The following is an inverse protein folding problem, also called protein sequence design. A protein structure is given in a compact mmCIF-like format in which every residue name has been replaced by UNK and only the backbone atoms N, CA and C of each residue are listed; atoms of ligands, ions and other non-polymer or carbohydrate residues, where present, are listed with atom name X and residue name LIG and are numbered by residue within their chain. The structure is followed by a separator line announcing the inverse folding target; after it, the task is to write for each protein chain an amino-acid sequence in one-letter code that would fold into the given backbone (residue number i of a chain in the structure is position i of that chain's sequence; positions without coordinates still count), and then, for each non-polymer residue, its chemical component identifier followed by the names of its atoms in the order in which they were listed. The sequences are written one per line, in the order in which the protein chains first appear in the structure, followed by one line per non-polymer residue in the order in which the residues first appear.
data_IF_326603618768
#
_entry.id   IF_326603618768
#
_cell.length_a   1.000
_cell.length_b   1.000
_cell.length_c   1.000
_cell.angle_alpha   90.00
_cell.angle_beta   90.00
_cell.angle_gamma   90.00
#
_symmetry.space_group_name_H-M   'P 1'
#
loop_
_entity.id
_entity.type
_entity.pdbx_description
1 polymer ?
#
# COMPACT_ATOMS: atom_id res chain seq x y z
N UNK A 1 20.70 -12.05 8.99
CA UNK A 1 19.26 -11.77 10.41
C UNK A 1 18.07 -12.79 10.10
N UNK A 2 18.13 -13.15 10.99
CA UNK A 2 16.61 -14.20 12.11
C UNK A 2 15.62 -13.61 11.42
N UNK A 3 14.47 -14.54 11.16
CA UNK A 3 13.21 -13.83 11.75
C UNK A 3 13.04 -13.10 12.72
N UNK A 4 13.50 -13.63 14.20
CA UNK A 4 13.58 -12.91 15.54
C UNK A 4 13.88 -11.70 15.78
N UNK A 5 15.27 -11.57 15.23
CA UNK A 5 16.28 -10.26 15.13
C UNK A 5 15.68 -9.17 13.96
N UNK A 6 14.89 -9.78 12.99
CA UNK A 6 14.32 -8.66 11.98
C UNK A 6 13.40 -7.86 13.06
N UNK A 7 12.37 -8.66 13.56
CA UNK A 7 10.90 -8.48 14.32
C UNK A 7 11.29 -7.43 15.31
N UNK A 8 12.82 -7.72 16.23
CA UNK A 8 12.68 -6.92 17.59
C UNK A 8 13.62 -5.96 16.80
N UNK A 9 14.21 -5.36 15.48
CA UNK A 9 14.97 -4.18 15.47
C UNK A 9 13.39 -3.71 14.51
N UNK A 10 12.74 -4.12 14.10
CA UNK A 10 11.76 -3.42 13.69
C UNK A 10 10.54 -2.74 14.54
N UNK A 11 10.32 -3.38 16.21
CA UNK A 11 10.11 -2.88 17.37
C UNK A 11 10.58 -1.75 18.15
N UNK A 12 12.11 -2.23 18.04
CA UNK A 12 12.94 -1.46 18.86
C UNK A 12 12.83 0.01 17.77
N UNK A 13 12.82 -0.29 16.53
CA UNK A 13 12.63 1.26 15.50
C UNK A 13 11.68 1.99 15.45
N UNK A 14 10.38 1.11 16.15
CA UNK A 14 9.05 2.33 16.33
C UNK A 14 8.89 3.06 17.61
N UNK A 15 9.79 2.21 18.67
CA UNK A 15 9.65 2.55 20.38
C UNK A 15 10.79 4.19 20.03
N UNK A 16 11.47 3.78 19.53
CA UNK A 16 12.44 5.16 18.82
C UNK A 16 11.62 6.21 18.48
N UNK A 17 10.35 6.22 18.03
CA UNK A 17 9.85 7.31 17.06
C UNK A 17 8.60 7.69 17.76
N UNK A 18 9.21 9.01 18.59
CA UNK A 18 7.45 9.98 19.13
C UNK A 18 6.71 10.10 18.27
N UNK A 19 7.16 10.40 16.75
CA UNK A 19 5.82 10.90 15.80
C UNK A 19 6.62 10.49 14.37
N UNK A 20 6.08 10.55 13.81
CA UNK A 20 6.17 10.06 11.66
C UNK A 20 6.64 11.51 11.53
N UNK A 21 7.47 11.36 10.76
CA UNK A 21 8.43 12.97 10.01
C UNK A 21 6.95 13.07 8.67
N UNK A 22 6.16 12.95 9.00
CA UNK A 22 4.53 13.36 7.93
C UNK A 22 4.61 14.89 8.31
N UNK A 23 4.60 15.75 7.20
CA UNK A 23 4.27 16.94 6.61
C UNK A 23 2.32 16.11 7.72
N UNK A 24 1.68 17.99 8.68
CA UNK A 24 1.01 17.97 9.57
C UNK A 24 -0.59 17.83 8.68
N UNK A 25 0.14 18.41 7.63
CA UNK A 25 -1.26 18.19 6.07
C UNK A 25 -1.48 16.76 6.11
N UNK A 26 -0.76 15.79 6.23
CA UNK A 26 -1.14 14.16 5.73
C UNK A 26 -1.69 13.72 6.80
N UNK A 27 -2.63 14.19 6.85
CA UNK A 27 -3.36 13.72 8.62
C UNK A 27 -3.95 11.97 8.53
N UNK A 28 -4.50 11.64 6.82
CA UNK A 28 -4.40 9.93 6.50
C UNK A 28 -3.18 9.42 6.92
N UNK A 29 -2.05 9.85 6.97
CA UNK A 29 -0.61 9.26 7.17
C UNK A 29 -0.32 8.76 8.98
N UNK A 30 -0.80 9.91 9.78
CA UNK A 30 -0.83 9.84 10.92
C UNK A 30 -1.79 9.10 11.39
N UNK A 31 -2.96 9.00 11.22
CA UNK A 31 -3.92 7.92 11.61
C UNK A 31 -3.82 6.11 11.20
N UNK A 32 -2.78 6.34 10.06
CA UNK A 32 -1.67 4.61 9.86
C UNK A 32 -1.23 4.77 11.21
N UNK A 33 -0.36 5.94 11.37
CA UNK A 33 0.78 5.66 12.70
C UNK A 33 0.20 5.59 14.21
N UNK A 34 -1.07 6.34 13.91
CA UNK A 34 -1.92 5.66 15.40
C UNK A 34 -2.49 3.86 15.59
N UNK A 35 -3.04 4.05 14.10
CA UNK A 35 -3.46 2.54 14.02
C UNK A 35 -2.03 1.42 14.30
N UNK A 36 -0.72 1.78 13.98
CA UNK A 36 0.45 1.16 14.48
C UNK A 36 0.31 1.45 15.87
N UNK A 37 0.84 2.24 16.27
CA UNK A 37 0.57 2.35 17.89
C UNK A 37 -0.43 1.38 18.92
N UNK A 38 -1.48 1.18 18.01
CA UNK A 38 -2.30 0.85 18.84
C UNK A 38 -2.56 -1.13 18.38
N UNK A 39 -1.30 -1.00 17.71
CA UNK A 39 -0.84 -2.73 17.00
C UNK A 39 -0.28 -3.04 18.13
N UNK A 40 0.72 -1.94 18.42
CA UNK A 40 1.87 -2.47 19.77
C UNK A 40 1.46 -2.09 21.09
N UNK A 41 0.49 -1.29 21.43
CA UNK A 41 -0.60 -1.51 22.35
C UNK A 41 -0.52 -2.42 23.09
N UNK A 42 -0.41 -2.87 24.58
CA UNK A 42 -1.06 -3.66 25.53
C UNK A 42 -2.41 -3.84 25.12
N UNK A 43 -3.38 -4.62 25.72
CA UNK A 43 -4.60 -5.33 25.77
C UNK A 43 -5.45 -3.66 26.22
N UNK A 44 -5.08 -2.79 27.16
CA UNK A 44 -5.52 -1.49 27.46
C UNK A 44 -5.87 -0.25 26.05
N UNK A 45 -5.30 -0.62 25.18
CA UNK A 45 -5.14 0.10 24.02
C UNK A 45 -4.60 1.46 23.69
N UNK A 46 -5.08 2.09 22.59
CA UNK A 46 -4.78 3.61 22.26
C UNK A 46 -5.49 4.81 22.80
N UNK A 47 -5.72 5.61 23.91
CA UNK A 47 -6.07 6.34 24.27
C UNK A 47 -5.90 7.86 23.22
N UNK A 48 -6.66 8.72 23.10
CA UNK A 48 -6.56 10.34 22.55
C UNK A 48 -5.12 11.06 23.18
N UNK A 49 -5.44 10.71 24.80
CA UNK A 49 -4.18 11.17 25.74
C UNK A 49 -2.90 10.38 25.44
N UNK A 50 -2.91 9.43 25.00
CA UNK A 50 -1.33 8.46 25.06
C UNK A 50 -0.68 9.21 23.39
N UNK A 51 -1.58 9.32 22.63
CA UNK A 51 -0.93 9.64 21.44
C UNK A 51 -0.56 11.69 21.74
N UNK A 52 -1.47 12.21 22.54
CA UNK A 52 -1.12 13.73 22.57
C UNK A 52 0.16 13.65 23.36
N UNK A 53 0.07 12.77 23.99
CA UNK A 53 1.71 12.93 24.96
C UNK A 53 2.82 12.27 24.11
N UNK A 54 2.90 11.49 23.73
CA UNK A 54 3.92 10.68 22.86
C UNK A 54 4.28 12.05 21.46
N UNK A 55 3.06 12.49 20.71
CA UNK A 55 3.28 13.39 19.56
C UNK A 55 3.90 14.90 20.07
N UNK A 56 3.71 15.34 21.21
CA UNK A 56 3.77 16.22 21.66
C UNK A 56 4.69 16.81 22.75
N UNK A 57 4.17 15.83 24.02
CA UNK A 57 5.17 15.40 25.47
C UNK A 57 4.17 15.54 26.71
N UNK A 58 4.83 14.91 27.54
CA UNK A 58 4.17 15.52 28.74
C UNK A 58 4.19 16.90 29.60
N UNK A 59 4.93 17.42 29.02
CA UNK A 59 6.07 18.64 29.63
C UNK A 59 4.80 20.30 29.41
N UNK A 60 4.13 20.51 30.52
CA UNK A 60 3.56 22.03 30.97
C UNK A 60 3.79 23.33 29.27
N UNK A 61 2.29 22.89 28.56
CA UNK A 61 2.49 23.41 27.59
C UNK A 61 3.01 24.94 27.79
N UNK A 62 3.59 25.11 27.42
CA UNK A 62 4.33 26.82 27.52
C UNK A 62 3.08 28.08 27.55
N UNK A 63 1.94 27.36 26.28
CA UNK A 63 0.78 28.40 26.60
C UNK A 63 -0.49 27.41 26.27
N UNK A 64 -1.45 27.81 27.03
CA UNK A 64 -3.01 27.46 26.34
C UNK A 64 -3.21 27.20 24.76
N UNK A 65 -2.98 28.12 24.54
CA UNK A 65 -3.23 27.99 22.47
C UNK A 65 -2.74 27.01 22.44
N UNK A 66 -1.47 27.00 22.43
CA UNK A 66 -0.70 25.94 21.89
C UNK A 66 -1.30 24.89 21.91
N UNK A 67 -1.65 23.80 23.12
CA UNK A 67 -2.42 23.06 23.85
C UNK A 67 -3.63 22.28 22.87
N UNK A 68 -4.57 23.53 22.58
CA UNK A 68 -5.53 23.97 21.90
C UNK A 68 -5.61 23.18 20.47
N UNK A 69 -4.41 24.44 19.68
CA UNK A 69 -3.80 23.68 18.81
C UNK A 69 -3.86 22.54 18.05
N UNK A 70 -2.73 21.63 18.99
CA UNK A 70 -2.57 20.21 18.50
C UNK A 70 -3.65 19.08 19.44
N UNK A 71 -4.60 19.63 20.08
CA UNK A 71 -5.63 18.61 20.49
C UNK A 71 -6.76 19.29 19.29
N UNK A 72 -7.12 19.33 18.49
CA UNK A 72 -7.62 20.68 17.35
C UNK A 72 -7.17 19.56 15.82
N UNK A 73 -5.81 19.79 15.81
CA UNK A 73 -5.23 18.89 15.48
C UNK A 73 -5.84 17.19 14.99
N UNK A 74 -5.00 16.88 16.53
CA UNK A 74 -5.34 15.70 16.71
C UNK A 74 -6.97 14.88 16.49
N UNK A 75 -7.92 15.90 17.17
CA UNK A 75 -9.11 15.57 16.95
C UNK A 75 -9.65 14.97 15.28
N UNK A 76 -8.95 15.69 14.47
CA UNK A 76 -8.84 15.93 12.62
C UNK A 76 -8.57 14.23 12.36
N UNK A 77 -7.25 14.02 13.37
CA UNK A 77 -7.13 12.19 12.59
C UNK A 77 -7.77 11.38 12.99
N UNK A 78 -8.42 11.83 14.66
CA UNK A 78 -9.07 10.56 15.44
C UNK A 78 -10.50 10.59 14.42
N UNK A 79 -11.06 11.59 13.98
CA UNK A 79 -12.32 11.76 13.02
C UNK A 79 -11.96 10.81 11.66
N UNK A 80 -10.81 10.50 11.29
CA UNK A 80 -10.28 9.73 10.23
C UNK A 80 -9.94 8.36 10.90
N UNK A 81 -9.76 8.24 11.57
CA UNK A 81 -10.02 6.55 12.76
C UNK A 81 -11.48 6.39 12.44
N UNK A 82 -12.32 7.12 13.36
CA UNK A 82 -13.57 6.78 12.87
C UNK A 82 -14.30 6.55 11.77
N UNK A 83 -13.93 7.23 10.50
CA UNK A 83 -14.25 7.14 9.71
C UNK A 83 -14.03 5.68 8.90
N UNK A 84 -12.71 5.20 8.96
CA UNK A 84 -12.07 3.85 8.92
C UNK A 84 -13.30 3.05 9.75
N UNK A 85 -13.30 3.20 10.83
CA UNK A 85 -14.10 1.90 11.73
C UNK A 85 -15.51 1.68 10.55
N UNK A 86 -15.83 3.06 10.25
CA UNK A 86 -17.05 2.71 9.39
C UNK A 86 -17.04 2.37 8.04
N UNK A 87 -15.82 2.54 7.03
CA UNK A 87 -15.79 2.56 6.34
C UNK A 87 -15.01 1.04 5.66
N UNK A 88 -14.51 0.69 6.27
CA UNK A 88 -13.71 -1.06 6.38
C UNK A 88 -14.88 -1.95 7.32
N UNK A 89 -15.35 -1.36 8.12
CA UNK A 89 -16.41 -2.56 8.96
C UNK A 89 -16.31 -3.26 9.86
N UNK A 90 -16.43 -4.40 9.17
CA UNK A 90 -15.54 -6.15 9.62
C UNK A 90 -14.46 -6.49 9.43
N UNK A 91 -14.02 -5.75 8.24
CA UNK A 91 -12.05 -5.63 8.34
C UNK A 91 -11.45 -4.54 8.76
N UNK A 92 -12.02 -3.77 9.53
CA UNK A 92 -11.46 -3.04 10.12
C UNK A 92 -10.94 -3.90 11.19
N UNK A 93 -9.59 -3.74 11.73
CA UNK A 93 -8.83 -4.79 12.79
C UNK A 93 -9.26 -4.17 14.45
N UNK A 94 -9.25 -2.78 14.62
CA UNK A 94 -9.95 -2.43 15.68
C UNK A 94 -11.25 -1.90 15.87
N UNK A 95 -11.53 -2.14 17.45
CA UNK A 95 -12.91 -1.03 17.80
C UNK A 95 -12.27 0.33 18.78
N UNK A 96 -13.10 1.62 18.37
CA UNK A 96 -12.85 2.50 18.74
C UNK A 96 -14.06 3.17 20.08
N UNK A 97 -13.88 3.13 21.46
CA UNK A 97 -14.79 2.81 21.95
C UNK A 97 -15.33 4.22 22.37
N UNK A 98 -16.10 4.65 23.57
CA UNK A 98 -17.23 5.94 23.82
C UNK A 98 -15.80 6.67 23.97
N UNK A 99 -15.24 6.35 25.32
CA UNK A 99 -13.49 7.12 25.16
C UNK A 99 -12.57 7.64 24.47
N UNK A 100 -12.71 7.50 22.84
CA UNK A 100 -12.26 7.25 22.35
C UNK A 100 -10.79 6.29 22.12
N UNK A 101 -11.10 5.60 22.92
CA UNK A 101 -9.50 4.56 22.97
C UNK A 101 -9.46 3.38 22.05
N UNK A 102 -8.82 3.39 21.52
CA UNK A 102 -8.48 2.63 19.93
C UNK A 102 -8.12 0.82 20.38
N UNK A 103 -8.58 -0.04 20.05
CA UNK A 103 -7.83 -1.28 20.63
C UNK A 103 -7.99 -2.20 19.59
N UNK A 104 -7.05 -3.33 19.71
CA UNK A 104 -6.79 -4.23 18.89
C UNK A 104 -8.19 -5.08 18.79
N UNK A 105 -9.11 -5.80 18.33
CA UNK A 105 -9.83 -6.71 18.10
C UNK A 105 -9.46 -8.09 18.58
N UNK A 106 -9.91 -8.41 19.87
CA UNK A 106 -9.15 -10.11 20.29
C UNK A 106 -9.65 -10.93 19.33
N UNK A 107 -10.30 -10.68 18.29
CA UNK A 107 -10.48 -12.52 17.18
C UNK A 107 -10.15 -12.00 15.53
N UNK A 108 -9.36 -11.86 15.02
CA UNK A 108 -8.53 -10.68 14.22
C UNK A 108 -8.93 -12.12 13.16
N UNK A 109 -9.72 -12.04 11.91
CA UNK A 109 -10.10 -12.44 10.62
C UNK A 109 -9.15 -12.59 9.85
N UNK A 110 -9.11 -13.54 8.63
CA UNK A 110 -7.76 -13.29 7.88
C UNK A 110 -7.49 -11.82 7.29
N UNK A 111 -8.98 -11.08 6.62
CA UNK A 111 -9.10 -10.04 6.02
C UNK A 111 -8.91 -8.49 7.17
N UNK A 112 -8.51 -8.90 8.59
CA UNK A 112 -8.43 -7.83 9.73
C UNK A 112 -6.76 -7.96 9.74
N UNK A 113 -6.26 -9.47 9.60
CA UNK A 113 -4.86 -9.37 9.08
C UNK A 113 -4.04 -9.00 7.91
N UNK A 114 -5.30 -8.91 7.06
CA UNK A 114 -4.64 -8.49 5.62
C UNK A 114 -4.51 -6.59 6.18
N UNK A 115 -5.39 -6.23 6.51
CA UNK A 115 -5.40 -5.04 7.04
C UNK A 115 -3.93 -4.47 7.50
N UNK A 116 -3.40 -5.43 8.44
CA UNK A 116 -2.84 -4.74 9.14
C UNK A 116 -1.11 -5.14 8.47
N UNK A 117 -1.33 -6.20 7.52
CA UNK A 117 0.05 -6.42 6.70
C UNK A 117 -0.01 -5.45 5.95
N UNK A 118 -0.90 -4.54 5.30
CA UNK A 118 -0.83 -3.78 4.22
C UNK A 118 -0.25 -2.58 5.32
N UNK A 119 -1.02 -1.96 6.38
CA UNK A 119 -0.43 -1.42 7.67
C UNK A 119 0.96 -1.21 7.53
N UNK A 120 1.66 -2.77 7.90
CA UNK A 120 2.67 -3.02 7.98
C UNK A 120 3.80 -2.46 6.57
N UNK A 121 2.63 -2.91 5.76
CA UNK A 121 3.71 -2.65 4.49
C UNK A 121 3.71 -1.19 3.69
N UNK A 122 2.75 0.06 4.74
CA UNK A 122 3.21 0.75 4.58
C UNK A 122 4.35 1.46 5.19
N UNK A 123 4.80 0.96 6.38
CA UNK A 123 5.94 1.34 7.11
C UNK A 123 7.43 0.91 6.84
N UNK A 124 7.62 0.84 5.47
CA UNK A 124 8.54 -0.25 5.31
C UNK A 124 10.46 0.77 5.94
N UNK A 125 10.21 2.06 6.35
CA UNK A 125 11.23 2.75 7.36
C UNK A 125 11.17 2.06 8.41
N UNK A 126 9.83 1.78 8.69
CA UNK A 126 10.18 0.97 10.63
C UNK A 126 10.73 -0.92 10.09
N UNK A 127 9.66 -1.13 8.99
CA UNK A 127 10.04 -3.06 9.01
C UNK A 127 11.35 -3.22 7.68
N UNK A 128 12.27 -2.27 8.12
CA UNK A 128 13.26 -2.38 7.27
C UNK A 128 14.01 -3.59 6.71
N UNK A 129 14.08 -4.81 7.55
CA UNK A 129 14.58 -5.93 7.59
C UNK A 129 13.74 -7.11 7.15
N UNK A 130 12.38 -6.72 6.77
CA UNK A 130 11.38 -7.50 6.14
C UNK A 130 10.60 -6.67 4.80
N UNK A 131 11.38 -5.37 4.24
CA UNK A 131 11.47 -4.83 3.30
C UNK A 131 11.12 -5.33 1.74
N UNK A 132 11.93 -6.58 1.14
CA UNK A 132 12.33 -7.82 0.15
C UNK A 132 10.82 -8.60 0.16
N UNK A 133 10.00 -8.94 1.83
CA UNK A 133 9.24 -9.57 1.60
C UNK A 133 7.88 -9.22 1.47
N UNK A 134 8.09 -7.95 2.16
CA UNK A 134 6.83 -7.25 1.96
C UNK A 134 6.26 -6.45 0.88
N UNK A 135 7.43 -6.04 0.02
CA UNK A 135 7.32 -5.31 -1.24
C UNK A 135 6.99 -6.79 -2.28
N UNK A 136 7.38 -7.76 -2.71
CA UNK A 136 7.28 -8.55 -2.97
C UNK A 136 5.99 -9.25 -3.13
N UNK A 137 5.44 -9.45 -1.56
CA UNK A 137 4.27 -9.76 -1.49
C UNK A 137 3.05 -9.13 -1.81
N UNK A 138 3.38 -7.72 -2.00
CA UNK A 138 2.26 -6.84 -1.95
C UNK A 138 2.27 -6.43 -3.56
N UNK A 139 3.06 -7.06 -3.95
CA UNK A 139 3.03 -7.13 -5.56
C UNK A 139 2.14 -8.25 -5.80
N UNK A 140 2.10 -9.47 -5.26
CA UNK A 140 1.62 -10.41 -5.25
C UNK A 140 0.04 -10.39 -4.99
N UNK A 141 -0.26 -9.17 -4.16
CA UNK A 141 -1.62 -9.68 -3.30
C UNK A 141 -2.05 -8.50 -4.71
N UNK A 142 -1.34 -7.14 -5.34
CA UNK A 142 -2.03 -6.73 -6.27
C UNK A 142 -2.26 -7.41 -7.61
N UNK A 143 -1.71 -8.11 -7.53
CA UNK A 143 -1.85 -9.28 -9.14
C UNK A 143 -3.08 -9.98 -8.98
N UNK A 144 -3.43 -10.83 -7.68
CA UNK A 144 -5.16 -11.07 -7.51
C UNK A 144 -5.96 -10.23 -7.74
N UNK A 145 -5.32 -9.17 -6.49
CA UNK A 145 -6.59 -8.05 -6.87
C UNK A 145 -7.12 -7.46 -8.05
N UNK A 146 -6.32 -7.29 -9.11
CA UNK A 146 -6.11 -6.88 -10.60
C UNK A 146 -6.61 -8.22 -11.24
N UNK A 147 -6.46 -9.47 -10.96
CA UNK A 147 -7.51 -10.52 -11.47
C UNK A 147 -8.76 -10.57 -11.27
N UNK A 148 -8.92 -10.45 -10.07
CA UNK A 148 -10.55 -10.21 -9.12
C UNK A 148 -11.54 -9.02 -9.78
N UNK A 149 -10.78 -8.37 -9.76
CA UNK A 149 -11.11 -7.37 -10.55
C UNK A 149 -11.51 -6.82 -12.24
N UNK A 150 -10.83 -7.51 -12.77
CA UNK A 150 -10.85 -7.67 -14.32
C UNK A 150 -11.94 -8.60 -14.62
N UNK A 151 -12.47 -8.59 -15.88
CA UNK A 151 -13.40 -9.86 -16.17
C UNK A 151 -12.70 -10.99 -16.49
N UNK A 152 -13.29 -12.36 -16.20
CA UNK A 152 -12.62 -13.55 -16.21
C UNK A 152 -12.06 -13.96 -17.89
N UNK A 153 -12.37 -13.13 -19.14
CA UNK A 153 -11.69 -13.08 -19.65
C UNK A 153 -10.29 -12.38 -20.31
N UNK A 154 -10.32 -11.28 -18.95
CA UNK A 154 -8.96 -11.07 -18.88
C UNK A 154 -7.47 -11.79 -18.95
N UNK A 155 -6.35 -11.31 -19.63
CA UNK A 155 -5.07 -12.36 -19.42
C UNK A 155 -4.54 -11.16 -18.27
N UNK A 156 -4.60 -11.65 -17.04
CA UNK A 156 -3.09 -10.64 -15.77
C UNK A 156 -1.97 -11.94 -15.63
N UNK A 157 -0.75 -10.74 -16.01
CA UNK A 157 0.81 -11.74 -15.42
C UNK A 157 1.37 -10.71 -14.89
N UNK A 158 2.07 -11.53 -13.66
CA UNK A 158 3.09 -10.22 -13.27
C UNK A 158 4.00 -10.10 -14.24
N UNK A 159 4.72 -8.96 -14.05
CA UNK A 159 5.43 -8.10 -15.02
C UNK A 159 7.16 -8.22 -14.22
N UNK A 160 6.50 -7.53 -12.66
CA UNK A 160 7.84 -7.70 -11.84
C UNK A 160 8.78 -9.17 -11.11
N UNK A 161 8.54 -8.66 -9.93
CA UNK A 161 10.09 -9.72 -9.37
C UNK A 161 9.45 -11.08 -9.90
N UNK A 162 8.18 -11.66 -9.16
CA UNK A 162 7.54 -13.40 -10.01
C UNK A 162 7.43 -12.91 -11.40
N UNK A 163 7.83 -12.15 -12.27
CA UNK A 163 7.54 -12.76 -13.93
C UNK A 163 7.72 -14.04 -14.28
N UNK A 164 7.54 -14.32 -15.68
CA UNK A 164 7.59 -15.46 -16.05
C UNK A 164 8.50 -15.31 -17.12
N UNK A 165 8.41 -13.50 -17.83
CA UNK A 165 9.04 -13.10 -18.99
C UNK A 165 11.12 -12.99 -18.34
N UNK A 166 11.66 -13.70 -18.86
CA UNK A 166 12.83 -13.71 -19.01
C UNK A 166 14.07 -13.28 -19.85
N UNK A 167 15.15 -12.41 -18.90
CA UNK A 167 16.47 -11.54 -19.97
C UNK A 167 16.51 -10.52 -19.18
N UNK A 168 16.89 -9.58 -19.48
CA UNK A 168 17.31 -8.16 -19.04
C UNK A 168 15.96 -6.99 -19.64
N UNK A 169 15.38 -5.98 -19.64
CA UNK A 169 14.32 -5.39 -19.54
C UNK A 169 13.94 -5.42 -20.72
N UNK A 170 14.78 -5.19 -21.80
CA UNK A 170 14.87 -5.43 -23.48
C UNK A 170 14.25 -6.56 -23.60
N UNK A 171 14.81 -7.36 -23.28
CA UNK A 171 13.85 -8.95 -23.57
C UNK A 171 12.73 -9.35 -23.30
N UNK A 172 12.39 -8.98 -21.70
CA UNK A 172 11.06 -8.21 -21.35
C UNK A 172 10.13 -7.96 -22.12
N UNK A 173 10.52 -6.48 -22.16
CA UNK A 173 9.42 -5.68 -23.40
C UNK A 173 9.13 -6.30 -24.62
N UNK A 174 10.16 -6.62 -25.01
CA UNK A 174 9.89 -7.53 -26.62
C UNK A 174 9.06 -8.79 -26.24
N UNK A 175 8.84 -9.59 -25.47
CA UNK A 175 8.17 -10.81 -24.82
C UNK A 175 6.70 -10.05 -24.70
N UNK A 176 6.67 -9.32 -23.93
CA UNK A 176 5.62 -8.45 -23.19
C UNK A 176 4.72 -7.66 -25.04
N UNK A 177 5.48 -7.10 -25.57
CA UNK A 177 4.84 -6.43 -27.56
C UNK A 177 4.77 -7.93 -27.84
N UNK A 178 5.35 -8.93 -28.05
CA UNK A 178 4.79 -10.64 -28.49
C UNK A 178 3.34 -11.13 -27.95
N UNK A 179 3.23 -10.91 -26.96
CA UNK A 179 1.79 -11.21 -25.64
C UNK A 179 0.65 -10.63 -26.40
N UNK A 180 1.45 -9.21 -26.31
CA UNK A 180 0.23 -7.88 -26.51
C UNK A 180 -0.05 -8.48 -28.34
N UNK A 181 0.53 -8.56 -29.08
CA UNK A 181 0.62 -8.68 -30.64
C UNK A 181 1.29 -6.96 -30.83
N UNK A 182 1.90 -6.06 -30.19
CA UNK A 182 1.96 -4.94 -30.33
C UNK A 182 3.58 -4.48 -31.21
N UNK A 183 3.75 -3.78 -31.94
CA UNK A 183 4.64 -3.09 -32.07
C UNK A 183 5.77 -2.31 -31.22
N UNK A 184 6.88 -2.84 -31.65
CA UNK A 184 8.02 -2.16 -30.56
C UNK A 184 8.35 -0.47 -31.46
N UNK A 185 8.65 0.24 -30.40
CA UNK A 185 9.65 1.45 -30.84
C UNK A 185 10.64 0.83 -30.10
N UNK A 186 12.17 0.18 -31.36
CA UNK A 186 13.20 0.18 -31.39
C UNK A 186 14.17 1.06 -31.00
N UNK A 187 13.92 1.87 -31.58
CA UNK A 187 14.83 3.67 -31.02
C UNK A 187 14.59 3.68 -29.55
N UNK A 188 13.53 3.45 -29.21
CA UNK A 188 13.26 3.97 -27.51
C UNK A 188 13.80 2.69 -26.40
N UNK A 189 13.84 1.73 -27.11
CA UNK A 189 14.48 0.83 -26.41
C UNK A 189 15.82 0.68 -26.41
N UNK A 190 16.36 1.09 -27.52
CA UNK A 190 18.20 0.76 -27.37
C UNK A 190 18.26 1.62 -26.24
N UNK A 191 17.96 3.16 -25.96
CA UNK A 191 18.09 3.59 -24.81
C UNK A 191 18.02 3.60 -23.40
N UNK A 192 17.61 1.65 -23.06
CA UNK A 192 17.61 1.17 -21.87
C UNK A 192 19.17 0.35 -22.19
N UNK A 193 19.83 0.12 -20.75
CA UNK A 193 21.06 -0.42 -20.73
C UNK A 193 21.05 -1.58 -20.78
N UNK A 194 21.98 -2.63 -21.46
CA UNK A 194 21.74 -3.78 -21.51
C UNK A 194 22.11 -4.25 -20.13
N UNK A 195 22.45 -4.01 -18.93
CA UNK A 195 22.72 -4.47 -17.76
C UNK A 195 21.62 -3.84 -16.72
N UNK A 196 20.24 -3.23 -17.58
CA UNK A 196 19.25 -2.94 -16.29
C UNK A 196 18.57 -4.26 -16.47
N UNK A 197 18.43 -5.20 -15.41
CA UNK A 197 17.27 -6.13 -15.19
C UNK A 197 15.85 -6.02 -14.45
N UNK A 198 15.83 -4.63 -14.09
CA UNK A 198 14.49 -4.18 -13.42
C UNK A 198 13.59 -3.94 -14.23
N UNK A 199 12.32 -4.12 -13.82
CA UNK A 199 11.65 -4.13 -15.30
C UNK A 199 10.39 -2.68 -14.97
N UNK A 200 11.91 -1.75 -14.99
CA UNK A 200 11.44 0.09 -15.23
C UNK A 200 10.25 0.22 -14.62
N UNK A 201 9.56 -0.21 -13.62
CA UNK A 201 8.67 0.07 -13.45
C UNK A 201 7.18 -0.17 -13.70
N UNK A 202 6.94 -1.41 -14.01
CA UNK A 202 5.90 -1.93 -14.40
C UNK A 202 6.06 -3.37 -13.35
N UNK A 203 4.89 -3.35 -12.69
CA UNK A 203 4.90 -4.89 -11.55
C UNK A 203 3.90 -5.60 -12.00
N UNK A 204 2.52 -5.34 -13.29
CA UNK A 204 1.39 -5.94 -13.38
C UNK A 204 0.96 -5.49 -14.52
N UNK A 205 1.05 -6.92 -15.43
CA UNK A 205 0.29 -6.28 -16.83
C UNK A 205 -1.10 -7.16 -16.55
N UNK A 206 -2.40 -6.49 -17.46
CA UNK A 206 -3.42 -6.82 -17.22
C UNK A 206 -3.91 -6.85 -18.90
N UNK A 207 -4.82 -7.74 -19.76
CA UNK A 207 -5.62 -7.30 -21.06
C UNK A 207 -6.42 -7.72 -21.10
N UNK A 208 -7.32 -7.34 -22.23
CA UNK A 208 -8.68 -8.13 -22.40
C UNK A 208 -8.41 -8.39 -24.34
N UNK A 209 -8.00 -10.06 -24.44
CA UNK A 209 -7.79 -9.93 -25.98
C UNK A 209 -9.51 -10.27 -26.90
N UNK A 210 -9.08 -10.30 -28.26
CA UNK A 210 -10.89 -10.38 -28.92
C UNK A 210 -9.84 -11.51 -29.79
N UNK A 211 -10.78 -12.85 -30.31
CA UNK A 211 -10.28 -13.79 -31.09
C UNK A 211 -9.90 -13.34 -32.45
N UNK A 212 -10.05 -12.51 -32.46
CA UNK A 212 -9.51 -12.36 -34.20
C UNK A 212 -7.98 -11.54 -34.24
N UNK A 213 -7.31 -11.67 -33.25
CA UNK A 213 -5.96 -10.98 -33.20
C UNK A 213 -5.74 -9.38 -33.27
N UNK A 214 -7.24 -8.88 -33.22
CA UNK A 214 -7.07 -7.61 -33.41
C UNK A 214 -6.05 -6.54 -32.34
N UNK A 215 -5.23 -5.55 -32.42
CA UNK A 215 -4.45 -5.27 -31.30
C UNK A 215 -5.53 -4.23 -30.99
N UNK A 216 -6.82 -3.47 -31.00
CA UNK A 216 -7.75 -2.70 -30.47
C UNK A 216 -8.00 -3.48 -29.36
N UNK A 217 -7.07 -3.57 -28.01
CA UNK A 217 -7.59 -4.54 -26.80
C UNK A 217 -7.39 -3.51 -25.71
N UNK A 218 -8.52 -3.90 -24.72
CA UNK A 218 -8.34 -3.05 -23.64
C UNK A 218 -6.94 -3.38 -22.70
N UNK A 219 -5.85 -2.34 -22.41
CA UNK A 219 -4.58 -2.99 -22.03
C UNK A 219 -4.32 -2.50 -20.54
N UNK A 220 -3.85 -2.61 -19.67
CA UNK A 220 -3.87 -2.07 -18.47
C UNK A 220 -2.39 -2.10 -17.63
N UNK A 221 -1.58 -1.16 -17.24
CA UNK A 221 -0.37 -1.56 -16.80
C UNK A 221 -0.16 -0.82 -15.24
N UNK A 222 0.15 -1.80 -14.84
CA UNK A 222 0.35 -1.23 -13.32
C UNK A 222 1.53 -1.51 -12.30
N UNK A 223 1.59 -0.45 -11.17
CA UNK A 223 2.79 -0.29 -10.87
C UNK A 223 2.66 -0.33 -9.05
N UNK A 224 2.72 -0.97 -8.43
CA UNK A 224 2.96 -1.63 -7.09
C UNK A 224 3.76 -0.56 -5.90
N UNK A 225 3.11 0.13 -5.02
CA UNK A 225 4.26 0.99 -3.76
C UNK A 225 3.73 1.16 -2.58
N UNK A 226 5.08 0.36 -2.04
CA UNK A 226 4.52 0.36 -0.34
C UNK A 226 5.50 1.51 0.42
N UNK A 227 5.95 2.12 -0.47
CA UNK A 227 6.38 3.52 -0.03
C UNK A 227 5.77 4.65 0.16
N UNK A 228 6.08 5.93 0.34
CA UNK A 228 5.43 7.32 1.21
C UNK A 228 5.47 8.32 -0.20
N UNK A 229 6.55 7.84 -0.76
CA UNK A 229 6.83 8.68 -2.61
C UNK A 229 6.59 8.15 -3.75
N UNK A 230 5.02 7.84 -3.43
CA UNK A 230 3.74 7.43 -4.72
C UNK A 230 4.23 8.35 -5.78
N UNK A 231 3.69 9.21 -5.35
CA UNK A 231 4.17 10.38 -6.39
C UNK A 231 4.93 10.28 -7.26
N UNK A 232 6.09 10.16 -6.88
CA UNK A 232 7.56 9.88 -7.79
C UNK A 232 7.33 8.73 -8.94
N UNK A 233 6.02 7.74 -8.74
CA UNK A 233 6.03 6.44 -9.20
C UNK A 233 5.10 6.52 -10.32
N UNK A 234 4.17 7.48 -10.63
CA UNK A 234 3.05 7.75 -11.51
C UNK A 234 4.25 7.79 -13.35
N UNK A 235 5.13 8.55 -13.55
CA UNK A 235 6.06 8.59 -14.83
C UNK A 235 5.96 7.30 -15.10
N UNK A 236 6.53 5.81 -14.00
CA UNK A 236 7.03 4.58 -14.60
C UNK A 236 6.30 3.70 -15.36
N UNK A 237 4.89 3.61 -15.40
CA UNK A 237 4.10 2.93 -16.19
C UNK A 237 4.02 3.75 -17.50
N UNK A 238 4.02 4.90 -17.32
CA UNK A 238 3.97 6.12 -18.28
C UNK A 238 5.00 5.57 -20.02
N UNK A 239 6.40 5.30 -19.13
CA UNK A 239 7.35 4.92 -20.08
C UNK A 239 7.22 3.99 -21.06
N UNK A 240 5.89 2.96 -20.98
CA UNK A 240 5.42 1.72 -21.90
C UNK A 240 4.88 2.31 -22.84
N UNK A 241 4.16 3.57 -22.90
CA UNK A 241 3.55 4.20 -23.96
C UNK A 241 4.72 4.57 -24.53
N UNK A 242 6.04 4.64 -24.70
CA UNK A 242 7.25 5.14 -25.62
C UNK A 242 7.81 3.76 -25.81
N UNK A 243 7.50 2.68 -25.75
CA UNK A 243 7.90 1.22 -26.21
C UNK A 243 7.10 0.34 -26.87
N UNK A 244 5.92 0.51 -26.52
CA UNK A 244 4.88 0.08 -26.81
C UNK A 244 3.97 0.59 -27.68
N UNK A 245 4.00 0.54 -29.30
CA UNK A 245 3.23 1.15 -29.90
C UNK A 245 1.48 0.56 -29.85
N UNK A 246 0.58 1.03 -29.16
CA UNK A 246 -0.84 0.61 -28.63
C UNK A 246 -1.52 1.48 -29.82
N UNK A 247 -2.74 0.36 -30.16
CA UNK A 247 -3.43 0.33 -30.99
C UNK A 247 -4.83 0.75 -30.68
N UNK A 248 -5.12 2.44 -30.99
CA UNK A 248 -6.42 3.37 -31.21
C UNK A 248 -6.64 3.57 -29.63
N UNK A 249 -6.56 2.54 -28.89
CA UNK A 249 -6.56 2.47 -27.50
C UNK A 249 -5.75 2.65 -26.61
N UNK A 250 -5.42 3.71 -25.86
CA UNK A 250 -4.07 3.96 -24.99
C UNK A 250 -4.57 3.16 -23.24
N UNK A 251 -2.83 2.08 -22.89
CA UNK A 251 -3.35 1.59 -21.51
C UNK A 251 -3.83 2.30 -20.68
N UNK A 252 -4.98 2.07 -19.59
CA UNK A 252 -5.23 1.74 -18.74
C UNK A 252 -4.32 2.32 -17.74
N UNK A 253 -3.67 3.17 -16.52
CA UNK A 253 -2.37 3.10 -15.78
C UNK A 253 -3.21 3.06 -14.15
N UNK A 254 -2.40 1.99 -13.80
CA UNK A 254 -3.19 1.59 -12.55
C UNK A 254 -1.68 1.87 -11.18
N UNK A 255 -2.27 2.15 -9.89
CA UNK A 255 -1.35 2.33 -9.13
C UNK A 255 -1.85 1.57 -8.06
N UNK A 256 -1.43 0.59 -7.24
CA UNK A 256 -1.56 -0.04 -5.84
C UNK A 256 -0.45 0.38 -5.13
N UNK A 257 -1.58 1.01 -4.12
CA UNK A 257 -1.04 1.66 -2.65
C UNK A 257 -1.34 0.91 -1.43
N UNK A 258 -0.76 0.52 -0.18
CA UNK A 258 -0.90 -0.18 1.20
C UNK A 258 -1.21 0.54 2.02
N UNK A 259 -1.74 1.63 2.05
CA UNK A 259 -2.54 2.98 2.46
C UNK A 259 -3.29 3.39 2.33
N UNK A 260 -4.14 3.69 3.25
CA UNK A 260 -5.60 4.38 2.74
C UNK A 260 -5.66 6.20 2.33
N UNK A 261 -6.13 6.22 1.79
CA UNK A 261 -6.43 7.50 0.69
C UNK A 261 -7.80 7.67 0.50
N UNK A 262 -9.08 7.03 0.62
CA UNK A 262 -10.50 7.72 1.13
C UNK A 262 -10.52 8.57 2.07
N UNK A 263 -11.22 9.89 1.75
CA UNK A 263 -11.94 10.14 2.30
C UNK A 263 -13.23 10.80 2.14
N UNK A 264 -14.08 10.37 2.67
CA UNK A 264 -15.39 9.58 2.78
C UNK A 264 -16.25 11.41 2.79
N UNK A 265 -15.93 11.90 4.04
CA UNK A 265 -16.93 13.06 3.41
C UNK A 265 -16.45 14.08 2.08
N UNK A 266 -15.51 14.24 1.76
CA UNK A 266 -15.49 15.23 0.28
C UNK A 266 -15.31 14.08 -0.93
N UNK A 267 -15.67 13.31 -0.74
CA UNK A 267 -15.97 11.95 -2.14
C UNK A 267 -14.98 11.89 -2.83
N UNK A 268 -13.22 12.02 -2.22
CA UNK A 268 -12.68 11.99 -2.76
C UNK A 268 -10.99 11.68 -2.15
N UNK A 269 -9.93 10.89 -3.15
CA UNK A 269 -8.61 10.82 -2.23
C UNK A 269 -8.26 12.14 -1.40
N UNK A 270 -7.91 11.87 -0.25
CA UNK A 270 -6.61 12.45 0.35
C UNK A 270 -5.58 12.47 -0.32
N UNK A 271 -5.10 14.41 -0.72
CA UNK A 271 -4.23 14.67 -1.27
C UNK A 271 -4.09 14.43 -2.90
N UNK A 272 -5.63 14.43 -3.56
CA UNK A 272 -6.16 14.43 -4.96
C UNK A 272 -5.39 14.92 -5.77
N UNK A 273 -5.03 15.97 -5.51
CA UNK A 273 -3.99 16.94 -6.49
C UNK A 273 -2.58 16.42 -6.83
N UNK A 274 -2.09 15.43 -5.96
CA UNK A 274 -0.96 14.85 -5.93
C UNK A 274 -1.16 13.52 -6.91
N UNK A 275 -2.53 12.98 -7.52
CA UNK A 275 -2.67 12.17 -8.23
C UNK A 275 -2.48 12.54 -9.29
N UNK A 276 -1.78 11.41 -10.14
CA UNK A 276 -2.03 11.85 -12.03
C UNK A 276 -3.13 11.65 -12.70
N UNK A 277 -3.60 12.40 -13.58
CA UNK A 277 -5.09 12.39 -14.42
C UNK A 277 -4.42 10.38 -15.20
N UNK A 278 -5.62 9.80 -15.12
CA UNK A 278 -5.68 8.89 -15.79
C UNK A 278 -5.28 7.50 -15.44
N UNK A 279 -4.95 7.67 -13.93
CA UNK A 279 -4.79 6.56 -13.16
C UNK A 279 -5.94 6.35 -12.37
N UNK A 280 -6.19 4.59 -12.24
CA UNK A 280 -7.29 3.98 -11.40
C UNK A 280 -6.26 3.71 -10.30
N UNK A 281 -6.83 4.53 -9.00
CA UNK A 281 -6.11 3.88 -8.00
C UNK A 281 -6.57 2.70 -7.30
N UNK A 282 -5.74 1.65 -6.58
CA UNK A 282 -6.32 0.66 -5.89
C UNK A 282 -5.94 0.66 -4.56
N UNK A 283 -6.01 1.69 -3.48
CA UNK A 283 -5.54 1.76 -2.14
C UNK A 283 -6.20 0.73 -1.07
N UNK A 284 -6.20 0.66 0.50
CA UNK A 284 -6.39 -0.06 1.32
C UNK A 284 -7.65 -0.98 1.27
N UNK A 285 -8.86 0.10 1.16
CA UNK A 285 -10.43 -0.63 1.10
C UNK A 285 -10.41 -1.49 -0.06
N UNK A 286 -9.59 -0.63 -1.46
CA UNK A 286 -10.44 -1.45 -2.76
C UNK A 286 -9.73 -2.57 -2.48
N UNK A 287 -8.24 -2.88 -2.65
CA UNK A 287 -7.33 -3.95 -2.42
C UNK A 287 -8.06 -5.10 -1.41
N UNK A 288 -8.47 -4.78 -0.04
CA UNK A 288 -8.93 -5.77 0.91
C UNK A 288 -10.49 -5.76 0.20
N UNK A 289 -11.33 -5.00 -0.27
CA UNK A 289 -12.84 -5.68 -1.21
C UNK A 289 -12.55 -6.83 -2.28
N UNK A 290 -10.93 -6.51 -3.25
CA UNK A 290 -11.43 -7.27 -3.90
C UNK A 290 -10.30 -8.60 -3.96
N UNK A 291 -9.38 -8.94 -3.12
CA UNK A 291 -8.99 -9.66 -2.78
C UNK A 291 -9.30 -11.12 -2.20
N UNK A 292 -9.13 -12.11 -2.66
CA UNK A 292 -10.47 -13.51 -2.64
C UNK A 292 -9.52 -13.99 -2.05
N UNK A 293 -7.80 -14.68 -2.34
CA UNK A 293 -7.33 -15.12 -1.56
C UNK A 293 -6.78 -15.47 -0.60
N UNK A 294 -7.91 -15.90 0.65
CA UNK A 294 -7.19 -16.63 1.90
C UNK A 294 -5.90 -17.18 2.08
N UNK A 295 -6.49 -18.72 1.81
CA UNK A 295 -5.22 -19.56 1.84
C UNK A 295 -3.93 -18.55 1.14
N UNK A 296 -3.92 -17.88 0.17
CA UNK A 296 -2.97 -17.15 -0.30
C UNK A 296 -1.90 -16.55 0.59
N UNK A 297 -2.91 -15.65 0.97
CA UNK A 297 -2.85 -14.66 1.97
C UNK A 297 -2.06 -14.92 3.46
N UNK A 298 -2.92 -16.44 4.17
CA UNK A 298 -2.29 -17.01 4.98
C UNK A 298 -1.12 -17.24 4.42
N UNK A 299 -0.71 -18.00 4.27
CA UNK A 299 0.93 -18.36 3.38
C UNK A 299 1.94 -17.39 3.36
N UNK A 300 1.72 -15.81 3.53
CA UNK A 300 2.54 -15.32 3.37
C UNK A 300 3.76 -14.93 4.39
N UNK A 301 4.74 -13.82 4.57
CA UNK A 301 5.37 -13.95 5.12
C UNK A 301 4.69 -12.14 5.98
N UNK A 302 3.95 -11.55 5.10
CA UNK A 302 3.24 -10.34 5.62
C UNK A 302 2.12 -10.85 7.03
N UNK A 303 1.78 -12.35 6.53
CA UNK A 303 0.60 -12.39 7.79
C UNK A 303 1.89 -13.26 8.76
N UNK A 304 2.49 -13.83 8.97
CA UNK A 304 3.36 -14.14 9.94
C UNK A 304 4.25 -12.85 10.71
N UNK A 305 4.58 -12.21 10.26
CA UNK A 305 4.64 -10.36 10.35
C UNK A 305 3.82 -10.23 11.60
N UNK A 306 2.33 -9.57 10.88
CA UNK A 306 1.31 -9.32 11.63
C UNK A 306 0.80 -10.18 13.16
N UNK A 307 1.08 -11.97 12.40
CA UNK A 307 0.77 -12.74 13.92
C UNK A 307 2.15 -12.61 15.37
N UNK A 308 2.95 -12.00 14.85
CA UNK A 308 3.86 -11.99 15.73
C UNK A 308 3.96 -10.77 16.46
N UNK A 309 3.71 -9.19 15.42
CA UNK A 309 3.10 -8.05 15.54
C UNK A 309 1.92 -8.01 16.98
N UNK A 310 1.00 -8.59 16.42
CA UNK A 310 -0.42 -8.85 17.57
C UNK A 310 -0.20 -9.76 19.15
N UNK A 311 1.00 -10.91 18.93
CA UNK A 311 1.11 -11.61 19.87
C UNK A 311 2.35 -10.55 21.04
N UNK A 312 3.05 -9.35 20.48
CA UNK A 312 3.88 -8.79 21.47
C UNK A 312 3.01 -7.63 22.47
N UNK A 313 3.20 -7.91 23.55
CA UNK A 313 2.90 -7.01 24.81
C UNK A 313 4.05 -6.32 25.17
N UNK A 314 3.88 -4.86 24.28
CA UNK A 314 4.98 -3.58 25.09
C UNK A 314 3.97 -2.84 25.90
N UNK A 315 4.35 -2.58 27.26
CA UNK A 315 3.91 -0.98 27.98
C UNK A 315 3.91 -0.33 26.98
N UNK A 316 2.79 0.34 26.90
CA UNK A 316 3.14 2.37 26.24
C UNK A 316 3.35 2.35 27.29
N UNK A 317 4.24 3.45 27.93
CA UNK A 317 4.64 4.58 28.21
C UNK A 317 4.49 5.72 28.19
#
# INVERSE_FOLDING_TARGET
MTFEEKLSESIESFFDLDKPDYTENKKNLHADFIELISLFSNTDGTSFGDVLDRFFGTKDYSSGKQRDKDESWLIEIFTIIEQRVRLFADDYPFTLDDNEVLTIKPDLNWKNKMYLGMLVSSKLNIFKGFRPDLTSEFETISYYVLKNFLSSKSIVKEFGKNSTYTGNAKEKIRLLAADLGLKIEEDELEGISERNNQERGLDIIGWMPFGDKCMNQLVYLAQCACGKDTESKYHDTRRFENYLKFYKTKPQHIMFIPYSLINTFKNKFYHSDLIEKDFLIFERKRILALFEEEETFLGLQMNKIVDRCVKHQADIV
#
